data_IF_558686025993
#
_entry.id   IF_558686025993
#
_cell.length_a   1.000
_cell.length_b   1.000
_cell.length_c   1.000
_cell.angle_alpha   90.00
_cell.angle_beta   90.00
_cell.angle_gamma   90.00
#
_symmetry.space_group_name_H-M   'P 1'
#
loop_
_entity.id
_entity.type
_entity.pdbx_description
1 polymer ?
#
# COMPACT_ATOMS: atom_id res chain seq x y z
N UNK A 1 -10.60 -21.69 11.00
CA UNK A 1 -10.81 -20.15 11.00
C UNK A 1 -9.74 -19.11 12.03
N UNK A 2 -8.69 -19.00 12.31
CA UNK A 2 -8.26 -18.33 13.75
C UNK A 2 -8.79 -17.07 13.50
N UNK A 3 -9.89 -16.23 14.07
CA UNK A 3 -10.16 -15.51 14.42
C UNK A 3 -9.29 -13.97 15.18
N UNK A 4 -8.97 -13.14 14.42
CA UNK A 4 -7.93 -11.93 14.37
C UNK A 4 -8.44 -11.29 15.98
N UNK A 5 -7.34 -10.77 16.64
CA UNK A 5 -7.99 -9.64 17.75
C UNK A 5 -8.99 -8.85 17.18
N UNK A 6 -9.70 -9.13 18.12
CA UNK A 6 -11.18 -8.03 18.72
C UNK A 6 -10.99 -7.07 19.48
N UNK A 7 -10.86 -5.35 18.83
CA UNK A 7 -11.00 -4.36 19.26
C UNK A 7 -11.27 -3.20 19.42
N UNK A 8 -11.58 -2.34 20.58
CA UNK A 8 -12.95 -0.84 20.32
C UNK A 8 -11.68 -0.09 19.96
N UNK A 9 -12.17 0.84 18.77
CA UNK A 9 -11.57 1.70 18.33
C UNK A 9 -12.16 3.13 18.17
N UNK A 10 -11.82 4.03 18.15
CA UNK A 10 -12.44 5.47 18.01
C UNK A 10 -12.30 6.15 16.37
N UNK A 11 -12.90 6.49 15.77
CA UNK A 11 -12.72 7.25 14.42
C UNK A 11 -13.99 8.55 14.52
N UNK A 12 -13.15 9.77 14.14
CA UNK A 12 -14.16 10.58 13.85
C UNK A 12 -15.18 10.86 14.78
N UNK A 13 -14.73 10.80 16.16
CA UNK A 13 -15.74 10.88 17.60
C UNK A 13 -16.67 9.47 17.57
N UNK A 14 -16.43 8.53 16.80
CA UNK A 14 -17.76 7.43 17.07
C UNK A 14 -16.70 6.10 17.13
N UNK A 15 -17.40 5.55 18.29
CA UNK A 15 -16.59 4.33 19.17
C UNK A 15 -17.56 3.00 17.99
N UNK A 16 -16.31 2.05 17.35
CA UNK A 16 -16.21 0.84 16.63
C UNK A 16 -15.99 -0.28 17.42
N UNK A 17 -16.68 -1.41 17.17
CA UNK A 17 -15.75 -2.89 17.90
C UNK A 17 -15.67 -3.48 16.49
N UNK A 18 -14.51 -3.72 16.23
CA UNK A 18 -13.86 -4.46 14.93
C UNK A 18 -12.84 -5.47 15.51
N UNK A 19 -13.25 -6.28 14.03
CA UNK A 19 -12.72 -7.82 14.64
C UNK A 19 -11.37 -7.17 13.16
N UNK A 20 -10.19 -7.67 13.85
CA UNK A 20 -9.17 -7.87 12.57
C UNK A 20 -9.08 -9.08 11.94
N UNK A 21 -8.61 -9.16 11.01
CA UNK A 21 -8.32 -10.46 9.87
C UNK A 21 -6.99 -10.76 9.90
N UNK A 22 -6.33 -9.77 10.43
CA UNK A 22 -4.85 -9.58 10.28
C UNK A 22 -4.10 -9.53 11.59
N UNK A 23 -2.95 -10.34 11.93
CA UNK A 23 -2.31 -10.13 13.44
C UNK A 23 -0.67 -9.28 13.39
N UNK A 24 -0.64 -8.85 11.86
CA UNK A 24 0.93 -8.28 11.69
C UNK A 24 0.56 -6.42 11.33
N UNK A 25 -1.03 -5.94 11.52
CA UNK A 25 -1.01 -4.37 11.86
C UNK A 25 -1.93 -3.98 13.09
N UNK A 26 -1.71 -3.58 14.26
CA UNK A 26 -2.58 -3.22 15.46
C UNK A 26 -4.10 -2.76 14.75
N UNK A 27 -4.74 -3.03 15.16
CA UNK A 27 -6.00 -2.28 14.69
C UNK A 27 -6.01 -0.87 15.20
N UNK A 28 -5.11 0.06 16.48
CA UNK A 28 -5.28 0.57 16.51
C UNK A 28 -4.53 1.84 16.00
N UNK A 29 -3.73 1.17 14.93
CA UNK A 29 -2.83 2.12 13.78
C UNK A 29 -3.65 2.49 13.03
N UNK A 30 -4.22 1.71 12.32
CA UNK A 30 -5.17 1.90 11.14
C UNK A 30 -6.24 2.77 11.71
N UNK A 31 -6.89 2.05 12.70
CA UNK A 31 -7.86 3.26 13.19
C UNK A 31 -7.46 4.97 13.43
N UNK A 32 -5.81 4.87 13.55
CA UNK A 32 -5.14 6.36 13.38
C UNK A 32 -5.27 6.75 12.80
N UNK A 33 -5.12 6.26 11.57
CA UNK A 33 -4.93 6.55 10.16
C UNK A 33 -5.84 7.16 9.47
N UNK A 34 -7.09 6.81 9.97
CA UNK A 34 -8.81 6.43 9.20
C UNK A 34 -8.70 7.73 9.66
N UNK A 35 -8.84 8.06 11.03
CA UNK A 35 -9.20 9.23 11.75
C UNK A 35 -8.15 10.45 11.49
N UNK A 36 -7.27 10.60 11.19
CA UNK A 36 -6.16 11.69 10.45
C UNK A 36 -6.90 11.66 8.97
N UNK A 37 -7.05 10.75 7.81
CA UNK A 37 -7.40 11.18 6.90
C UNK A 37 -8.66 11.89 7.14
N UNK A 38 -9.83 11.26 7.98
CA UNK A 38 -10.75 12.08 8.17
C UNK A 38 -11.07 13.68 8.28
N UNK A 39 -10.09 13.79 9.06
CA UNK A 39 -9.69 14.96 10.46
C UNK A 39 -9.15 15.81 8.80
N UNK A 40 -8.13 15.01 8.04
CA UNK A 40 -7.58 16.90 6.95
C UNK A 40 -8.75 16.60 6.08
N UNK A 41 -9.42 15.96 5.60
CA UNK A 41 -10.44 16.30 4.58
C UNK A 41 -11.65 17.10 5.13
N UNK A 42 -11.63 17.53 6.87
CA UNK A 42 -12.33 18.40 7.16
C UNK A 42 -12.51 19.87 7.20
N UNK A 43 -13.18 20.28 6.19
CA UNK A 43 -13.59 21.99 5.85
C UNK A 43 -13.60 22.58 7.25
N UNK A 44 -12.60 23.74 7.14
CA UNK A 44 -12.54 24.49 7.90
C UNK A 44 -13.26 25.66 7.79
N UNK A 45 -14.55 25.85 6.61
CA UNK A 45 -15.29 26.64 5.81
C UNK A 45 -16.96 26.58 5.78
N UNK A 46 -17.61 27.31 4.95
CA UNK A 46 -19.02 27.45 5.05
C UNK A 46 -19.68 26.26 4.63
N UNK A 47 -19.02 25.23 4.39
CA UNK A 47 -19.78 24.19 3.39
C UNK A 47 -19.48 22.84 4.00
N UNK A 48 -20.36 22.16 5.43
CA UNK A 48 -20.09 21.34 6.30
C UNK A 48 -20.55 20.20 5.13
N UNK A 49 -19.61 19.19 5.03
CA UNK A 49 -19.96 17.84 4.67
C UNK A 49 -20.35 17.12 5.36
N UNK A 50 -20.98 16.12 5.48
CA UNK A 50 -21.63 15.08 6.45
C UNK A 50 -20.58 13.79 6.98
N UNK A 51 -20.17 13.35 8.34
CA UNK A 51 -19.48 12.30 8.14
C UNK A 51 -19.42 11.45 7.34
N UNK A 52 -20.77 10.73 6.89
CA UNK A 52 -20.65 9.84 5.64
C UNK A 52 -19.99 10.33 4.92
N UNK A 53 -19.84 11.42 4.29
CA UNK A 53 -19.04 11.50 2.64
C UNK A 53 -17.23 12.33 3.37
N UNK A 54 -17.32 12.10 4.87
CA UNK A 54 -16.17 12.72 5.36
C UNK A 54 -15.41 10.83 4.90
N UNK A 55 -16.19 10.11 5.54
CA UNK A 55 -15.48 8.49 5.75
C UNK A 55 -15.30 7.99 4.07
N UNK A 56 -16.46 8.34 3.31
CA UNK A 56 -16.00 7.90 1.88
C UNK A 56 -14.88 8.98 1.32
N UNK A 57 -14.38 9.99 1.33
CA UNK A 57 -13.76 10.54 0.64
C UNK A 57 -12.17 10.31 1.64
N UNK A 58 -12.43 9.99 2.78
CA UNK A 58 -11.18 9.05 3.19
C UNK A 58 -10.70 8.05 2.97
N UNK A 59 -11.69 6.90 2.78
CA UNK A 59 -11.43 5.59 2.33
C UNK A 59 -10.93 5.46 0.27
N UNK A 60 -11.47 6.74 -0.37
CA UNK A 60 -11.22 7.13 -1.63
C UNK A 60 -9.81 7.27 -1.42
N UNK A 61 -9.32 8.23 -0.71
CA UNK A 61 -7.91 8.47 -0.64
C UNK A 61 -7.06 7.41 0.27
N UNK A 62 -7.24 6.65 0.46
CA UNK A 62 -6.59 5.17 1.55
C UNK A 62 -6.74 4.43 0.22
N UNK A 63 -7.60 3.94 -0.42
CA UNK A 63 -7.59 3.19 -1.25
C UNK A 63 -6.13 4.05 -2.83
N UNK A 64 -6.38 5.39 -3.27
CA UNK A 64 -5.47 5.83 -3.71
C UNK A 64 -4.08 5.86 -3.45
N UNK A 65 -3.72 5.72 -2.34
CA UNK A 65 -2.45 5.74 -1.99
C UNK A 65 -2.06 4.11 -2.05
N UNK A 66 -3.06 3.28 -1.78
CA UNK A 66 -2.67 1.74 -1.67
C UNK A 66 -2.30 1.54 -3.25
N UNK A 67 -3.07 1.55 -4.05
CA UNK A 67 -3.14 1.04 -5.79
C UNK A 67 -1.72 2.39 -6.30
N UNK A 68 -1.17 3.43 -5.56
CA UNK A 68 -0.01 3.87 -6.02
C UNK A 68 1.21 2.70 -5.55
N UNK A 69 1.02 2.83 -4.40
CA UNK A 69 2.45 1.78 -3.51
C UNK A 69 2.16 0.60 -4.44
N UNK A 70 0.76 -0.25 -4.99
CA UNK A 70 1.13 -1.18 -5.69
C UNK A 70 1.49 -1.18 -7.11
N UNK A 71 1.19 -0.28 -7.79
CA UNK A 71 1.85 0.31 -8.54
C UNK A 71 3.31 0.29 -8.80
N UNK A 72 4.06 0.89 -7.87
CA UNK A 72 5.19 1.18 -7.64
C UNK A 72 5.74 0.05 -7.28
N UNK A 73 5.28 -1.00 -6.93
CA UNK A 73 5.84 -2.22 -7.16
C UNK A 73 6.17 -2.83 -7.73
N UNK A 74 5.03 -3.02 -8.41
CA UNK A 74 5.13 -3.71 -9.94
C UNK A 74 5.81 -3.23 -10.96
N UNK A 75 6.08 -1.70 -10.93
CA UNK A 75 7.25 -1.16 -11.65
C UNK A 75 8.70 -1.68 -11.53
N UNK A 76 9.03 -1.33 -10.14
CA UNK A 76 10.38 -1.80 -9.38
C UNK A 76 10.31 -3.32 -9.87
N UNK A 77 9.47 -3.92 -9.61
CA UNK A 77 9.98 -5.94 -9.99
C UNK A 77 10.00 -5.40 -10.92
N UNK A 78 9.59 -5.11 -12.16
CA UNK A 78 9.73 -5.12 -13.83
C UNK A 78 11.24 -4.52 -14.05
N UNK A 79 11.23 -3.58 -13.24
CA UNK A 79 12.80 -3.12 -13.93
C UNK A 79 14.05 -4.16 -13.30
N UNK A 80 13.32 -4.63 -11.73
CA UNK A 80 14.68 -5.48 -11.95
C UNK A 80 14.65 -6.65 -12.55
N UNK A 81 13.69 -7.53 -13.02
CA UNK A 81 13.48 -8.15 -13.96
C UNK A 81 14.39 -7.77 -15.92
N UNK A 82 14.17 -6.61 -16.04
CA UNK A 82 14.83 -6.65 -17.57
C UNK A 82 16.46 -5.98 -16.75
N UNK A 83 16.83 -5.74 -15.69
CA UNK A 83 18.51 -5.65 -15.02
C UNK A 83 18.99 -7.12 -15.33
N UNK A 84 17.93 -7.83 -14.71
CA UNK A 84 18.42 -9.26 -14.92
C UNK A 84 18.66 -9.89 -16.26
N UNK A 85 17.82 -9.79 -17.42
CA UNK A 85 17.84 -10.32 -18.01
C UNK A 85 18.72 -9.74 -19.30
N UNK A 86 19.45 -8.27 -18.87
CA UNK A 86 20.29 -7.96 -19.22
C UNK A 86 21.59 -8.01 -19.23
N UNK A 87 21.56 -8.89 -17.82
CA UNK A 87 23.08 -9.24 -17.35
C UNK A 87 23.08 -11.08 -17.46
N UNK A 88 21.97 -11.42 -17.77
CA UNK A 88 22.12 -13.07 -18.41
C UNK A 88 22.79 -12.82 -19.86
N UNK A 89 22.33 -11.99 -20.72
CA UNK A 89 22.41 -11.58 -22.21
C UNK A 89 23.67 -11.61 -22.28
N UNK A 90 24.62 -10.42 -21.38
CA UNK A 90 25.70 -10.29 -20.87
C UNK A 90 26.61 -11.24 -20.58
N UNK A 91 26.49 -12.06 -19.88
CA UNK A 91 26.94 -13.11 -19.70
C UNK A 91 27.10 -14.44 -20.60
N UNK A 92 25.99 -14.50 -21.11
CA UNK A 92 26.20 -15.80 -22.65
C UNK A 92 26.58 -14.77 -23.84
N UNK A 93 26.98 -13.83 -24.06
CA UNK A 93 28.26 -12.76 -25.02
C UNK A 93 29.14 -12.63 -24.57
N UNK A 94 29.66 -13.34 -23.32
CA UNK A 94 30.94 -12.67 -22.97
C UNK A 94 31.44 -15.07 -22.90
N UNK A 95 30.61 -15.73 -22.82
CA UNK A 95 30.67 -16.65 -22.48
C UNK A 95 31.03 -16.98 -24.47
N UNK A 96 29.70 -16.69 -25.17
CA UNK A 96 30.40 -17.64 -26.40
C UNK A 96 31.54 -16.33 -27.12
N UNK A 97 32.45 -15.14 -26.64
CA UNK A 97 33.45 -14.79 -27.46
C UNK A 97 34.65 -15.52 -26.84
N UNK A 98 34.29 -16.33 -25.54
CA UNK A 98 35.68 -16.81 -24.86
C UNK A 98 35.91 -18.58 -25.74
N UNK A 99 34.73 -18.91 -25.99
CA UNK A 99 34.34 -20.22 -27.20
C UNK A 99 35.06 -19.95 -28.41
N UNK A 100 35.01 -18.69 -28.75
CA UNK A 100 35.76 -18.07 -29.95
C UNK A 100 37.41 -18.05 -30.29
N UNK A 101 37.68 -17.60 -29.16
CA UNK A 101 39.30 -17.10 -28.50
C UNK A 101 39.91 -18.09 -28.33
N UNK A 102 39.37 -19.64 -27.77
CA UNK A 102 40.01 -20.24 -27.71
C UNK A 102 39.80 -21.40 -28.65
N UNK A 103 39.96 -21.29 -29.72
CA UNK A 103 39.60 -22.31 -31.06
C UNK A 103 40.87 -21.81 -31.86
#
# INVERSE_FOLDING_TARGET
>A
MKMGPSGKVKIFGKIYNVKSKSADIPIEEVAAYVDSKMKELTPGGKTKLSTADLAVLAALNIAGELLQLKGARTHREQDAEKRLAGIIEKLDKGLETLKTKGA
#
